data_IF_068038770752
#
_entry.id   IF_068038770752
#
_cell.length_a   1.000
_cell.length_b   1.000
_cell.length_c   1.000
_cell.angle_alpha   90.00
_cell.angle_beta   90.00
_cell.angle_gamma   90.00
#
_symmetry.space_group_name_H-M   'P 1'
#
loop_
_entity.id
_entity.type
_entity.pdbx_description
1 polymer ?
#
# COMPACT_ATOMS: atom_id res chain seq x y z
N UNK A 1 53.40 43.31 9.21
CA UNK A 1 52.82 41.91 8.82
C UNK A 1 51.28 42.28 8.94
N UNK A 2 50.37 42.30 8.14
CA UNK A 2 49.09 42.28 8.34
C UNK A 2 48.31 41.55 8.76
N UNK A 3 47.60 40.99 9.63
CA UNK A 3 46.39 40.06 9.71
C UNK A 3 45.94 39.53 9.16
N UNK A 4 45.40 39.36 8.42
CA UNK A 4 43.96 38.79 7.78
C UNK A 4 42.89 38.06 8.61
N UNK A 5 42.15 38.84 9.01
CA UNK A 5 41.01 38.58 9.50
C UNK A 5 40.49 37.20 9.04
N UNK A 6 40.07 35.82 9.78
CA UNK A 6 38.99 34.91 9.27
C UNK A 6 37.73 35.29 9.26
N UNK A 7 37.00 35.06 7.48
CA UNK A 7 36.05 35.07 7.36
C UNK A 7 34.78 33.91 8.49
N UNK A 8 34.11 34.40 8.93
CA UNK A 8 32.82 33.43 9.58
C UNK A 8 31.81 33.63 9.13
N UNK A 9 31.54 32.46 8.12
CA UNK A 9 30.38 32.45 7.27
C UNK A 9 30.56 31.19 6.91
N UNK A 10 30.92 29.90 7.42
CA UNK A 10 30.24 28.56 7.03
C UNK A 10 28.77 28.33 8.04
N UNK A 11 27.62 28.46 7.82
CA UNK A 11 26.65 28.11 9.28
C UNK A 11 26.38 27.06 8.45
N UNK A 12 27.03 25.65 8.57
CA UNK A 12 25.96 24.44 8.41
C UNK A 12 24.80 24.59 8.63
N UNK A 13 24.00 24.44 7.52
CA UNK A 13 22.18 24.33 8.01
C UNK A 13 22.11 22.88 7.77
N UNK A 14 21.71 22.43 9.32
CA UNK A 14 21.58 21.16 10.09
C UNK A 14 20.08 20.77 9.06
N UNK A 15 20.33 20.05 8.15
CA UNK A 15 19.13 19.35 7.16
C UNK A 15 18.42 18.18 8.57
N UNK A 16 17.33 19.46 8.66
CA UNK A 16 16.23 18.63 10.03
C UNK A 16 15.56 17.32 8.98
N UNK A 17 15.68 15.87 9.81
CA UNK A 17 15.01 14.97 9.19
C UNK A 17 13.61 15.34 9.06
N UNK A 18 13.20 15.39 7.65
CA UNK A 18 12.14 14.96 7.08
C UNK A 18 11.70 14.00 7.85
N UNK A 19 10.51 13.31 9.04
CA UNK A 19 9.94 11.86 9.35
C UNK A 19 9.15 11.90 8.19
N UNK A 20 9.22 11.68 7.21
CA UNK A 20 8.07 10.91 6.21
C UNK A 20 7.33 9.76 6.70
N UNK A 21 6.20 10.33 7.69
CA UNK A 21 5.43 8.64 8.63
C UNK A 21 4.88 8.22 7.16
N UNK A 22 5.71 7.03 6.98
CA UNK A 22 5.55 6.05 5.97
C UNK A 22 3.71 6.04 5.94
N UNK A 23 3.00 5.97 4.95
CA UNK A 23 1.45 5.30 4.96
C UNK A 23 1.50 3.90 5.28
N UNK A 24 1.26 3.79 6.54
CA UNK A 24 1.02 2.42 7.10
C UNK A 24 -0.32 1.48 6.41
N UNK A 25 -0.51 0.58 5.58
CA UNK A 25 -1.43 -0.51 5.49
C UNK A 25 -1.59 -1.49 6.22
N UNK A 26 -3.09 -2.22 5.95
CA UNK A 26 -3.71 -3.15 6.14
C UNK A 26 -3.56 -3.97 5.00
N UNK A 27 -3.57 -5.27 5.11
CA UNK A 27 -3.27 -6.55 4.24
C UNK A 27 -4.20 -7.80 4.42
N UNK A 28 -4.88 -7.76 3.33
CA UNK A 28 -5.99 -8.83 3.75
C UNK A 28 -6.22 -9.41 2.26
N UNK A 29 -6.26 -10.93 2.48
CA UNK A 29 -6.70 -12.34 1.12
C UNK A 29 -7.65 -12.33 1.70
N UNK A 30 -8.45 -13.43 0.33
CA UNK A 30 -9.82 -13.34 0.35
C UNK A 30 -9.68 -14.91 -0.70
N UNK A 31 -10.32 -15.65 -0.44
CA UNK A 31 -10.38 -16.81 -1.20
C UNK A 31 -11.77 -17.08 -1.87
N UNK A 32 -11.89 -16.92 -2.97
CA UNK A 32 -13.14 -17.10 -3.86
C UNK A 32 -13.16 -18.62 -4.23
N UNK A 33 -13.77 -19.08 -4.41
CA UNK A 33 -14.31 -20.71 -4.81
C UNK A 33 -15.22 -20.17 -6.10
N UNK A 34 -14.29 -20.54 -7.18
CA UNK A 34 -14.64 -20.82 -9.14
C UNK A 34 -15.35 -21.77 -9.16
N UNK A 35 -14.99 -22.99 -8.54
CA UNK A 35 -15.53 -24.63 -8.75
C UNK A 35 -17.09 -24.45 -9.64
N UNK A 36 -17.96 -23.49 -8.24
CA UNK A 36 -19.08 -23.77 -8.79
C UNK A 36 -20.28 -22.65 -8.69
N UNK A 37 -19.19 -21.38 -9.04
CA UNK A 37 -19.25 -19.65 -9.44
C UNK A 37 -19.48 -19.34 -10.55
N UNK A 38 -20.48 -18.55 -10.92
CA UNK A 38 -20.67 -18.42 -12.11
C UNK A 38 -19.95 -17.10 -12.35
N UNK A 39 -19.02 -16.82 -13.82
CA UNK A 39 -18.19 -15.83 -13.90
C UNK A 39 -18.77 -14.11 -13.16
N UNK A 40 -20.17 -13.90 -13.98
CA UNK A 40 -20.47 -12.70 -13.10
C UNK A 40 -20.94 -12.44 -11.81
N UNK A 41 -20.93 -13.12 -11.22
CA UNK A 41 -20.83 -13.41 -9.79
C UNK A 41 -19.67 -13.55 -8.79
N UNK A 42 -18.34 -13.97 -9.75
CA UNK A 42 -16.74 -13.41 -9.19
C UNK A 42 -16.64 -11.97 -9.33
N UNK A 43 -17.13 -11.31 -10.52
CA UNK A 43 -16.87 -10.16 -11.08
C UNK A 43 -17.78 -9.26 -9.97
N UNK A 44 -18.97 -9.78 -9.58
CA UNK A 44 -19.37 -8.49 -9.02
C UNK A 44 -18.95 -9.26 -7.28
N UNK A 45 -18.26 -10.41 -6.56
CA UNK A 45 -17.72 -9.59 -5.32
C UNK A 45 -17.01 -9.39 -5.19
N UNK A 46 -15.63 -9.42 -6.43
CA UNK A 46 -14.48 -8.55 -6.65
C UNK A 46 -14.37 -6.78 -6.72
N UNK A 47 -15.42 -6.68 -7.49
CA UNK A 47 -16.11 -5.31 -7.51
C UNK A 47 -16.53 -4.88 -5.97
N UNK A 48 -17.23 -5.84 -5.54
CA UNK A 48 -17.95 -5.40 -4.01
C UNK A 48 -16.45 -4.85 -2.83
N UNK A 49 -15.51 -6.27 -3.15
CA UNK A 49 -14.16 -5.70 -2.00
C UNK A 49 -13.55 -4.62 -2.11
N UNK A 50 -13.63 -3.90 -3.74
CA UNK A 50 -13.26 -2.49 -3.91
C UNK A 50 -13.90 -1.49 -3.23
N UNK A 51 -15.46 -1.68 -2.67
CA UNK A 51 -16.40 -0.69 -2.51
C UNK A 51 -15.71 -0.10 -1.12
N UNK A 52 -15.55 -1.11 -0.07
CA UNK A 52 -14.95 -0.69 1.68
C UNK A 52 -13.94 -0.01 1.92
N UNK A 53 -13.52 0.97 0.94
CA UNK A 53 -11.91 1.43 1.77
C UNK A 53 -11.10 0.08 1.48
N UNK A 54 -10.94 -0.56 0.99
CA UNK A 54 -9.94 -2.28 0.47
C UNK A 54 -10.22 -1.29 -0.92
N UNK A 55 -8.56 -1.30 -1.39
CA UNK A 55 -7.92 -1.37 -2.47
C UNK A 55 -7.58 -2.45 -3.35
N UNK A 56 -8.69 -3.70 -4.12
CA UNK A 56 -7.67 -4.87 -4.62
C UNK A 56 -6.75 -4.25 -5.66
N UNK A 57 -5.42 -5.34 -4.43
CA UNK A 57 -4.32 -5.14 -5.71
C UNK A 57 -3.75 -6.24 -6.58
N UNK A 58 -4.36 -7.40 -6.74
CA UNK A 58 -4.19 -8.31 -7.18
C UNK A 58 -5.34 -9.95 -7.06
N UNK A 59 -5.53 -10.19 -8.61
CA UNK A 59 -6.00 -11.88 -7.88
C UNK A 59 -5.24 -12.77 -8.94
N UNK A 60 -5.12 -13.53 -7.91
CA UNK A 60 -3.95 -15.09 -8.26
C UNK A 60 -4.71 -16.18 -8.02
N UNK A 61 -5.23 -16.94 -9.60
CA UNK A 61 -5.32 -18.11 -9.67
C UNK A 61 -4.54 -19.20 -8.47
N UNK A 62 -5.26 -20.01 -7.53
CA UNK A 62 -4.67 -21.46 -6.96
C UNK A 62 -4.40 -22.34 -7.70
N UNK A 63 -3.29 -23.03 -8.06
CA UNK A 63 -2.66 -24.07 -8.97
C UNK A 63 -2.98 -25.12 -8.59
N UNK A 64 -3.38 -25.55 -7.14
CA UNK A 64 -3.37 -26.58 -6.30
C UNK A 64 -4.31 -27.48 -6.29
N UNK A 65 -5.26 -27.67 -7.28
CA UNK A 65 -5.94 -28.20 -8.10
C UNK A 65 -7.69 -27.79 -7.35
N UNK A 66 -7.69 -26.95 -6.63
CA UNK A 66 -9.15 -25.85 -6.62
C UNK A 66 -9.19 -25.04 -7.63
N UNK A 67 -10.53 -24.73 -7.79
CA UNK A 67 -10.78 -23.77 -8.57
C UNK A 67 -10.69 -22.68 -7.68
N UNK A 68 -9.77 -21.98 -6.70
CA UNK A 68 -9.81 -21.11 -6.12
C UNK A 68 -9.51 -19.83 -6.59
N UNK A 69 -9.80 -18.22 -6.33
CA UNK A 69 -9.27 -17.07 -7.32
C UNK A 69 -8.93 -16.31 -5.34
N UNK A 70 -7.20 -16.16 -4.97
CA UNK A 70 -7.10 -15.60 -4.03
C UNK A 70 -6.70 -13.88 -4.35
N UNK A 71 -8.10 -12.89 -3.82
CA UNK A 71 -8.05 -11.50 -4.01
C UNK A 71 -6.74 -11.09 -3.12
N UNK A 72 -5.99 -10.57 -3.43
CA UNK A 72 -5.15 -9.42 -2.54
C UNK A 72 -5.68 -8.05 -2.21
N UNK A 73 -5.84 -8.04 -1.14
CA UNK A 73 -6.30 -6.45 -1.16
C UNK A 73 -5.53 -5.69 -0.37
N UNK A 74 -5.60 -4.24 -0.15
CA UNK A 74 -4.47 -3.43 1.44
C UNK A 74 -5.56 -2.18 1.05
N UNK A 75 -5.52 -1.61 2.57
CA UNK A 75 -6.28 -0.39 2.83
C UNK A 75 -5.18 0.34 3.55
N UNK A 76 -5.21 1.58 3.46
CA UNK A 76 -4.27 2.93 4.58
C UNK A 76 -5.36 2.68 5.82
N UNK A 77 -4.09 2.61 6.71
CA UNK A 77 -4.45 2.69 8.15
C UNK A 77 -4.06 4.03 8.55
N UNK A 78 -4.84 4.92 8.74
CA UNK A 78 -4.46 6.37 8.64
C UNK A 78 -5.31 7.50 8.41
N UNK A 79 -6.20 7.62 7.33
CA UNK A 79 -6.90 8.26 6.62
C UNK A 79 -8.42 8.20 8.06
N UNK A 80 -7.87 8.45 8.87
CA UNK A 80 -9.17 9.40 10.08
C UNK A 80 -9.37 10.65 9.71
N UNK A 81 -10.02 10.96 8.65
CA UNK A 81 -10.48 12.25 8.81
C UNK A 81 -11.00 12.66 10.29
#
# INVERSE_FOLDING_TARGET
MKARAASPNSTCRLIRPIQRKQPMFEYKIELINTAKTKPLKIEAQLTALGQDGWELVSVVPDFDGEHILKAFLKRRTGDTT
#
